data_IF_720121326620
#
_entry.id   IF_720121326620
#
_cell.length_a   1.000
_cell.length_b   1.000
_cell.length_c   1.000
_cell.angle_alpha   90.00
_cell.angle_beta   90.00
_cell.angle_gamma   90.00
#
_symmetry.space_group_name_H-M   'P 1'
#
loop_
_entity.id
_entity.type
_entity.pdbx_description
1 polymer ?
#
# COMPACT_ATOMS: atom_id res chain seq x y z
N UNK A 1 7.13 2.14 -9.31
CA UNK A 1 5.73 1.41 -8.14
C UNK A 1 6.67 2.35 -6.86
N UNK A 2 6.07 3.11 -5.90
CA UNK A 2 6.10 3.51 -4.46
C UNK A 2 5.63 2.81 -3.72
N UNK A 3 6.62 2.59 -2.64
CA UNK A 3 5.63 2.20 -1.40
C UNK A 3 6.19 2.93 -0.28
N UNK A 4 4.39 3.22 0.04
CA UNK A 4 4.39 3.93 1.03
C UNK A 4 3.81 3.16 2.78
N UNK A 5 4.74 3.53 3.67
CA UNK A 5 4.00 2.87 5.04
C UNK A 5 3.34 3.76 6.10
N UNK A 6 2.07 3.08 6.50
CA UNK A 6 1.72 3.75 7.36
C UNK A 6 1.12 2.91 8.12
N UNK A 7 1.27 3.34 9.69
CA UNK A 7 0.89 2.35 10.79
C UNK A 7 -0.01 3.19 11.64
N UNK A 8 -0.90 2.13 11.88
CA UNK A 8 -2.32 2.69 12.58
C UNK A 8 -2.52 1.61 13.68
N UNK A 9 -2.68 2.86 15.09
CA UNK A 9 -2.69 1.75 16.43
C UNK A 9 -3.64 2.49 17.36
N UNK A 10 -4.09 2.10 18.06
CA UNK A 10 -5.17 2.39 19.21
C UNK A 10 -4.73 3.08 20.50
N UNK A 11 -4.95 4.10 20.67
CA UNK A 11 -4.12 4.50 22.40
C UNK A 11 -4.73 4.24 23.44
N UNK A 12 -4.48 4.90 24.23
CA UNK A 12 -5.00 4.54 25.64
C UNK A 12 -6.57 5.18 25.53
N UNK A 13 -6.65 6.12 25.10
CA UNK A 13 -8.00 6.94 25.03
C UNK A 13 -8.80 6.21 24.25
N UNK A 14 -8.69 4.91 23.73
CA UNK A 14 -9.70 4.50 22.26
C UNK A 14 -9.64 5.51 21.10
N UNK A 15 -8.75 5.90 20.72
CA UNK A 15 -8.38 7.00 19.51
C UNK A 15 -7.42 6.10 18.77
N UNK A 16 -7.92 5.78 17.00
CA UNK A 16 -7.28 5.92 16.11
C UNK A 16 -6.49 6.89 16.00
N UNK A 17 -4.70 6.51 16.17
CA UNK A 17 -3.60 7.20 15.16
C UNK A 17 -3.22 6.48 14.16
N UNK A 18 -3.05 7.69 12.87
CA UNK A 18 -2.56 7.05 11.55
C UNK A 18 -1.27 7.89 11.56
N UNK A 19 0.11 7.03 11.49
CA UNK A 19 1.17 7.34 11.69
C UNK A 19 1.63 7.09 9.94
N UNK A 20 2.15 8.47 9.13
CA UNK A 20 2.97 7.92 7.98
C UNK A 20 4.40 7.59 8.42
N UNK A 21 4.99 6.28 8.45
CA UNK A 21 6.17 6.07 8.73
C UNK A 21 7.22 6.28 7.91
N UNK A 22 7.29 5.65 6.32
CA UNK A 22 8.09 6.12 5.73
C UNK A 22 7.10 6.46 4.49
N UNK A 23 8.23 7.22 3.64
CA UNK A 23 7.78 7.25 2.36
C UNK A 23 9.63 6.95 1.46
N UNK A 24 9.83 5.80 1.55
CA UNK A 24 11.29 5.57 0.85
C UNK A 24 11.73 6.67 -0.10
N UNK A 25 10.96 6.56 -0.64
CA UNK A 25 11.16 7.57 -2.33
C UNK A 25 11.60 8.56 -1.86
N UNK A 26 11.50 9.63 -0.85
CA UNK A 26 11.27 10.87 -0.32
C UNK A 26 11.88 11.06 0.42
N UNK A 27 12.49 10.51 1.02
CA UNK A 27 13.44 10.33 2.62
C UNK A 27 14.86 10.62 2.50
N UNK A 28 15.57 11.71 2.13
CA UNK A 28 16.25 12.65 1.83
C UNK A 28 17.52 12.33 2.43
N UNK A 29 17.73 10.72 2.79
CA UNK A 29 18.99 10.74 3.87
C UNK A 29 19.43 9.91 2.77
N UNK A 30 21.08 10.31 2.75
CA UNK A 30 22.39 9.57 1.86
C UNK A 30 22.11 8.25 2.06
N UNK A 31 21.73 7.74 3.21
CA UNK A 31 21.82 6.25 3.41
C UNK A 31 20.74 5.53 2.39
N UNK A 32 19.41 6.21 2.61
CA UNK A 32 18.30 5.71 1.74
C UNK A 32 18.50 6.15 0.60
N UNK A 33 19.16 6.87 -0.02
CA UNK A 33 19.66 7.02 -1.15
C UNK A 33 20.30 6.59 -2.10
N UNK A 34 21.54 5.67 -1.34
CA UNK A 34 22.19 4.34 -1.68
C UNK A 34 21.27 3.24 -1.59
N UNK A 35 20.12 3.19 -0.78
CA UNK A 35 19.45 1.96 -0.72
C UNK A 35 18.74 2.01 -1.96
N UNK A 36 18.21 3.20 -2.20
CA UNK A 36 17.20 2.87 -3.08
C UNK A 36 17.72 2.99 -5.02
N UNK A 37 18.70 3.89 -4.84
CA UNK A 37 19.39 3.73 -5.88
C UNK A 37 20.25 2.46 -6.72
N UNK A 38 20.78 1.69 -5.38
CA UNK A 38 21.15 0.16 -5.57
C UNK A 38 19.98 -0.79 -6.02
N UNK A 39 19.12 -0.68 -5.35
CA UNK A 39 17.47 -1.72 -5.76
C UNK A 39 16.36 -1.29 -6.72
N UNK A 40 16.16 -0.18 -7.18
CA UNK A 40 15.36 0.66 -8.01
C UNK A 40 15.42 0.31 -9.59
N UNK A 41 16.03 -1.04 -9.47
CA UNK A 41 16.12 -2.08 -10.67
C UNK A 41 14.39 -3.15 -11.03
N UNK A 42 14.41 -3.45 -9.67
CA UNK A 42 13.90 -4.39 -9.44
C UNK A 42 13.04 -4.16 -8.29
N UNK A 43 11.24 -4.23 -8.60
CA UNK A 43 10.37 -4.14 -8.27
C UNK A 43 9.84 -4.94 -7.67
N UNK A 44 10.25 -6.23 -7.21
CA UNK A 44 10.50 -7.76 -6.44
C UNK A 44 9.70 -7.42 -5.17
N UNK A 45 8.78 -8.81 -4.78
CA UNK A 45 8.64 -8.25 -3.65
C UNK A 45 9.96 -8.94 -2.58
N UNK A 46 10.55 -9.16 -2.83
CA UNK A 46 11.90 -9.57 -1.78
C UNK A 46 12.28 -7.98 -1.54
N UNK A 47 12.18 -6.85 -2.44
CA UNK A 47 13.03 -6.14 -2.65
C UNK A 47 12.10 -4.91 -1.25
N UNK A 48 10.92 -5.18 -1.68
CA UNK A 48 9.81 -4.47 -0.73
C UNK A 48 9.68 -5.17 0.99
N UNK A 49 9.93 -6.37 0.80
CA UNK A 49 9.85 -6.99 2.14
C UNK A 49 11.21 -6.54 2.94
N UNK A 50 12.22 -6.78 1.89
CA UNK A 50 13.56 -6.02 2.96
C UNK A 50 13.56 -4.70 3.39
N UNK A 51 12.95 -3.63 2.20
CA UNK A 51 13.07 -2.34 2.72
C UNK A 51 11.76 -2.21 4.29
N UNK A 52 10.49 -3.06 3.57
CA UNK A 52 9.84 -3.10 4.67
C UNK A 52 10.23 -3.36 6.31
N UNK A 53 10.82 -4.36 6.63
CA UNK A 53 11.47 -4.98 7.39
C UNK A 53 12.74 -4.09 7.88
N UNK A 54 13.40 -3.40 7.20
CA UNK A 54 13.77 -1.63 7.84
C UNK A 54 13.26 -0.98 8.57
N UNK A 55 12.33 -0.77 7.60
CA UNK A 55 11.66 0.52 8.02
C UNK A 55 10.68 0.12 9.95
N UNK A 56 10.39 -1.24 9.79
CA UNK A 56 10.14 -2.02 11.55
C UNK A 56 11.25 -1.85 12.46
N UNK A 57 12.53 -2.38 11.66
CA UNK A 57 13.45 -2.39 12.88
C UNK A 57 13.88 -0.89 13.52
N UNK A 58 14.07 0.44 12.42
CA UNK A 58 14.41 1.09 12.95
C UNK A 58 13.26 1.85 13.60
N UNK A 59 11.95 1.61 13.95
CA UNK A 59 10.96 2.37 15.06
C UNK A 59 10.83 0.99 15.63
N UNK A 60 11.72 -0.26 16.30
CA UNK A 60 11.39 -1.00 17.22
C UNK A 60 9.96 -1.80 17.19
N UNK A 61 9.68 -2.21 16.25
CA UNK A 61 7.94 -2.16 15.27
C UNK A 61 8.02 -3.99 15.29
N UNK A 62 9.08 -4.82 14.68
CA UNK A 62 9.33 -5.99 14.34
C UNK A 62 8.76 -7.09 15.25
N UNK A 63 8.10 -6.69 16.59
CA UNK A 63 7.19 -7.29 17.10
C UNK A 63 5.57 -7.14 17.52
N UNK A 64 5.54 -6.16 16.94
CA UNK A 64 4.69 -5.32 17.21
C UNK A 64 3.51 -4.87 16.11
N UNK A 65 3.91 -5.61 15.31
CA UNK A 65 2.92 -5.72 13.54
C UNK A 65 1.87 -6.82 14.20
N UNK A 66 0.98 -6.32 13.77
CA UNK A 66 -0.35 -7.25 14.00
C UNK A 66 -0.96 -7.84 11.95
N UNK A 67 -0.94 -6.72 11.56
CA UNK A 67 -1.76 -6.69 10.13
C UNK A 67 -1.25 -5.66 9.25
N UNK A 68 -0.99 -6.07 8.03
CA UNK A 68 -0.30 -5.22 7.00
C UNK A 68 -1.86 -5.25 6.40
N UNK A 69 -1.96 -4.21 5.71
CA UNK A 69 -2.99 -3.87 4.54
C UNK A 69 -2.34 -3.19 3.25
N UNK A 70 -2.64 -3.92 2.20
CA UNK A 70 -2.00 -3.72 0.78
C UNK A 70 -2.67 -3.85 0.02
N UNK A 71 -2.61 -3.05 -1.52
CA UNK A 71 -3.25 -3.35 -2.40
C UNK A 71 -3.33 -4.59 -3.14
N UNK A 72 -4.15 -5.17 -3.55
CA UNK A 72 -4.01 -6.71 -4.37
C UNK A 72 -3.08 -7.14 -5.10
N UNK A 73 -2.19 -6.25 -5.65
CA UNK A 73 -0.98 -6.62 -6.45
C UNK A 73 -0.16 -7.78 -5.92
N UNK A 74 -0.18 -8.65 -6.91
CA UNK A 74 0.71 -9.98 -6.82
C UNK A 74 2.30 -9.79 -6.62
N UNK A 75 2.82 -8.74 -6.08
CA UNK A 75 4.12 -7.97 -5.56
C UNK A 75 3.94 -7.91 -4.30
N UNK A 76 2.60 -7.97 -3.77
CA UNK A 76 2.83 -7.52 -2.29
C UNK A 76 1.79 -8.71 -1.78
N UNK A 77 1.62 -9.50 -2.09
CA UNK A 77 1.12 -10.73 -1.84
C UNK A 77 2.99 -11.74 -1.91
N UNK A 78 3.95 -11.72 -2.67
CA UNK A 78 5.34 -12.23 -2.95
C UNK A 78 6.03 -11.14 -1.48
N UNK A 79 5.80 -9.90 -1.45
CA UNK A 79 6.28 -9.19 -0.25
C UNK A 79 6.30 -10.05 0.73
N UNK A 80 4.80 -9.94 1.49
CA UNK A 80 4.89 -10.86 2.24
C UNK A 80 5.22 -12.23 2.81
N UNK A 81 4.99 -12.77 2.33
CA UNK A 81 5.63 -14.50 1.70
C UNK A 81 7.36 -14.01 2.33
N UNK A 82 8.25 -12.90 1.91
CA UNK A 82 9.41 -13.41 1.95
C UNK A 82 9.38 -12.29 3.09
N UNK A 83 8.87 -11.41 3.65
CA UNK A 83 8.41 -10.78 4.89
C UNK A 83 8.24 -12.37 6.27
N UNK A 84 7.66 -13.12 6.12
CA UNK A 84 7.01 -14.49 6.73
C UNK A 84 8.53 -14.74 7.52
N UNK A 85 9.33 -15.17 5.97
CA UNK A 85 10.96 -15.98 6.65
C UNK A 85 11.80 -15.03 7.66
N UNK A 86 11.52 -13.44 7.50
CA UNK A 86 12.49 -12.73 8.45
C UNK A 86 11.19 -12.85 9.73
N UNK A 87 10.14 -12.56 9.70
CA UNK A 87 9.41 -12.51 10.81
C UNK A 87 8.23 -13.05 11.30
N UNK A 88 9.18 -14.88 11.92
CA UNK A 88 8.06 -15.80 11.88
C UNK A 88 6.99 -15.28 12.91
N UNK A 89 6.79 -14.66 13.15
CA UNK A 89 5.21 -14.04 13.77
C UNK A 89 4.38 -13.83 13.15
N UNK A 90 4.89 -13.58 11.85
CA UNK A 90 3.83 -12.79 11.05
C UNK A 90 3.11 -13.57 10.10
N UNK A 91 2.28 -13.86 10.33
CA UNK A 91 1.33 -15.32 9.11
C UNK A 91 0.77 -14.52 8.19
N UNK A 92 1.12 -14.83 7.30
CA UNK A 92 0.34 -14.11 5.95
C UNK A 92 -0.67 -14.11 5.61
N UNK A 93 -1.27 -15.50 5.69
CA UNK A 93 -2.63 -15.86 6.25
C UNK A 93 -3.85 -15.02 6.73
N UNK A 94 -3.64 -14.74 7.71
CA UNK A 94 -4.16 -13.98 8.67
C UNK A 94 -3.73 -12.58 8.79
N UNK A 95 -2.63 -12.31 9.03
CA UNK A 95 -2.00 -11.01 8.88
C UNK A 95 -1.67 -10.13 7.90
N UNK A 96 -1.78 -10.54 6.12
CA UNK A 96 -2.11 -9.56 4.77
C UNK A 96 -3.66 -9.75 4.38
N UNK A 97 -3.97 -8.37 5.05
CA UNK A 97 -5.61 -7.59 4.42
C UNK A 97 -5.53 -7.50 2.58
N UNK A 98 -6.21 -7.37 1.96
CA UNK A 98 -6.56 -6.99 0.45
C UNK A 98 -7.06 -5.68 1.06
N UNK A 99 -6.46 -4.48 0.07
CA UNK A 99 -7.13 -3.30 0.40
C UNK A 99 -9.07 -3.40 -0.35
N UNK A 100 -9.37 -3.13 0.59
CA UNK A 100 -11.47 -3.20 0.08
C UNK A 100 -11.41 -2.00 -1.12
N UNK A 101 -10.64 -0.57 -0.98
CA UNK A 101 -10.84 0.59 -2.11
C UNK A 101 -10.38 -0.35 -3.30
N UNK A 102 -9.30 -1.19 -3.51
CA UNK A 102 -8.91 -2.02 -4.12
C UNK A 102 -9.91 -2.66 -5.17
N UNK A 103 -10.44 -3.19 -4.22
CA UNK A 103 -11.63 -4.26 -5.03
C UNK A 103 -12.79 -3.74 -5.13
N UNK A 104 -13.31 -2.82 -4.45
CA UNK A 104 -14.25 -1.92 -5.14
C UNK A 104 -13.86 -1.05 -6.69
N UNK A 105 -13.07 -0.61 -6.62
CA UNK A 105 -12.02 -0.20 -7.93
C UNK A 105 -12.05 -1.69 -9.17
N UNK A 106 -12.02 -2.61 -8.96
CA UNK A 106 -11.96 -3.76 -9.90
C UNK A 106 -13.25 -4.29 -10.09
N UNK A 107 -14.65 -4.25 -9.07
CA UNK A 107 -15.90 -4.43 -9.42
C UNK A 107 -16.43 -3.35 -9.91
N UNK A 108 -16.14 -1.87 -9.71
CA UNK A 108 -16.52 -1.30 -10.99
C UNK A 108 -15.95 -1.51 -12.40
N UNK A 109 -14.79 -1.70 -12.41
CA UNK A 109 -14.60 -1.71 -13.95
C UNK A 109 -14.95 -3.23 -14.36
N UNK A 110 -14.96 -3.90 -13.43
CA UNK A 110 -15.88 -5.46 -14.36
C UNK A 110 -17.53 -5.02 -14.59
N UNK A 111 -17.58 -4.04 -13.55
CA UNK A 111 -19.49 -3.77 -14.16
C UNK A 111 -19.39 -2.81 -15.29
N UNK A 112 -18.40 -2.09 -15.52
CA UNK A 112 -18.40 -1.07 -16.50
C UNK A 112 -18.07 -1.87 -18.04
N UNK A 113 -17.60 -2.91 -18.10
CA UNK A 113 -17.29 -3.74 -18.91
C UNK A 113 -18.11 -4.37 -19.56
N UNK A 114 -18.70 -4.96 -18.78
CA UNK A 114 -20.52 -6.05 -18.64
C UNK A 114 -21.44 -4.91 -19.14
N UNK A 115 -21.61 -3.99 -18.40
CA UNK A 115 -23.17 -3.05 -18.47
C UNK A 115 -22.50 -1.83 -19.54
N UNK A 116 -21.90 -1.53 -19.98
CA UNK A 116 -21.58 -0.36 -20.72
C UNK A 116 -20.96 0.98 -19.94
N UNK A 117 -20.73 1.89 -20.56
CA UNK A 117 -20.80 3.46 -20.13
C UNK A 117 -22.17 3.50 -19.95
N UNK A 118 -22.45 4.74 -19.07
CA UNK A 118 -24.03 5.12 -19.24
C UNK A 118 -22.99 6.37 -20.11
N UNK A 119 -22.99 6.48 -21.29
CA UNK A 119 -23.52 6.97 -22.35
C UNK A 119 -24.01 9.01 -21.53
N UNK A 120 -23.08 9.39 -21.04
CA UNK A 120 -23.28 10.89 -20.42
C UNK A 120 -24.56 11.71 -21.42
N UNK A 121 -25.67 11.78 -21.41
CA UNK A 121 -26.41 12.85 -22.12
C UNK A 121 -25.72 14.25 -22.12
N UNK A 122 -24.61 14.28 -22.45
CA UNK A 122 -23.57 15.38 -22.33
C UNK A 122 -23.78 16.39 -22.79
N UNK A 123 -25.07 16.77 -23.40
CA UNK A 123 -25.79 17.76 -24.01
C UNK A 123 -26.57 18.76 -23.52
N UNK A 124 -27.09 18.70 -22.24
CA UNK A 124 -28.04 19.05 -21.92
C UNK A 124 -27.40 20.52 -20.53
N UNK A 125 -26.26 20.29 -20.32
CA UNK A 125 -25.67 20.99 -19.05
C UNK A 125 -24.55 22.19 -19.64
N UNK A 126 -24.01 21.50 -21.12
CA UNK A 126 -22.70 22.73 -21.45
C UNK A 126 -23.74 23.89 -22.57
N UNK A 127 -25.05 23.96 -22.30
CA UNK A 127 -25.53 25.20 -22.87
C UNK A 127 -25.69 26.23 -21.89
N UNK A 128 -25.37 26.20 -20.38
CA UNK A 128 -25.80 27.05 -19.68
C UNK A 128 -24.89 28.06 -19.20
N UNK A 129 -23.49 28.14 -19.57
CA UNK A 129 -22.68 29.13 -19.17
C UNK A 129 -22.73 30.14 -20.51
N UNK A 130 -22.69 31.58 -20.09
CA UNK A 130 -22.76 32.57 -20.50
C UNK A 130 -21.19 32.83 -21.10
N UNK A 131 -20.60 33.08 -22.61
CA UNK A 131 -19.44 33.37 -23.15
C UNK A 131 -18.56 34.23 -22.11
#
# INVERSE_FOLDING_TARGET
KILTVTAHFIDCNFQMIDLTVSIPHVQGTIFWILVITFNLGQHTGKNFADLFYRVLEEYDCLKKINTITANNASTNGKMAQELLKMLPSFNTQTHLLGCITHVVNLGAKAGLAVLGTIDEEDTLWKEKLPQ
#
